data_IF_364880110350
#
_entry.id   IF_364880110350
#
_cell.length_a   1.000
_cell.length_b   1.000
_cell.length_c   1.000
_cell.angle_alpha   90.00
_cell.angle_beta   90.00
_cell.angle_gamma   90.00
#
_symmetry.space_group_name_H-M   'P 1'
#
loop_
_entity.id
_entity.type
_entity.pdbx_description
1 polymer ?
#
# COMPACT_ATOMS: atom_id res chain seq x y z
N UNK A 1 -12.68 6.72 -5.24
CA UNK A 1 -13.64 6.86 -4.54
C UNK A 1 -14.53 5.97 -4.28
N UNK A 2 -14.98 4.94 -4.82
CA UNK A 2 -15.27 3.05 -5.33
C UNK A 2 -14.98 2.59 -3.96
N UNK A 3 -13.19 2.88 -4.13
CA UNK A 3 -12.58 1.64 -2.79
C UNK A 3 -12.35 2.26 -1.81
N UNK A 4 -12.32 3.68 -1.50
CA UNK A 4 -12.33 4.55 -0.58
C UNK A 4 -13.68 4.42 0.71
N UNK A 5 -14.43 4.28 -0.30
CA UNK A 5 -15.45 4.88 0.44
C UNK A 5 -16.72 2.81 0.94
N UNK A 6 -15.80 2.25 0.51
CA UNK A 6 -16.14 0.81 1.21
C UNK A 6 -15.86 0.42 2.66
N UNK A 7 -16.57 0.32 3.31
CA UNK A 7 -16.27 0.04 5.25
C UNK A 7 -15.50 -1.57 4.63
N UNK A 8 -15.26 -2.30 4.00
CA UNK A 8 -14.83 -3.94 4.38
C UNK A 8 -13.38 -3.33 3.78
N UNK A 9 -12.79 -2.23 2.78
CA UNK A 9 -11.37 -2.09 2.07
C UNK A 9 -10.49 -1.17 3.54
N UNK A 10 -11.53 -0.47 4.11
CA UNK A 10 -11.50 0.51 4.82
C UNK A 10 -11.18 0.13 6.15
N UNK A 11 -11.79 -0.84 7.11
CA UNK A 11 -11.87 -1.70 8.11
C UNK A 11 -10.95 -1.01 9.48
N UNK A 12 -9.48 -1.85 8.48
CA UNK A 12 -8.30 -1.86 9.55
C UNK A 12 -7.43 -0.32 9.14
N UNK A 13 -8.20 0.75 8.08
CA UNK A 13 -7.13 1.86 7.71
C UNK A 13 -7.83 3.47 8.35
N UNK A 14 -8.23 3.34 8.22
CA UNK A 14 -9.42 4.68 8.88
C UNK A 14 -11.02 4.89 8.36
N UNK A 15 -11.28 6.00 9.14
CA UNK A 15 -12.99 5.71 8.38
C UNK A 15 -13.24 5.97 6.59
N UNK A 16 -14.32 5.61 6.43
CA UNK A 16 -13.94 5.62 5.24
C UNK A 16 -14.10 7.20 4.55
N UNK A 17 -14.15 7.63 3.00
CA UNK A 17 -13.60 8.61 2.99
C UNK A 17 -15.28 8.87 1.95
N UNK A 18 -15.55 10.30 1.99
CA UNK A 18 -16.42 11.03 1.25
C UNK A 18 -15.90 11.41 -0.11
N UNK A 19 -16.80 11.90 -1.19
CA UNK A 19 -15.76 12.67 -2.06
C UNK A 19 -14.90 13.78 -1.97
N UNK A 20 -15.19 14.61 -0.83
CA UNK A 20 -14.52 15.86 -1.16
C UNK A 20 -12.84 15.11 -0.15
N UNK A 21 -13.18 14.23 0.89
CA UNK A 21 -12.03 13.75 1.11
C UNK A 21 -11.09 13.05 0.16
N UNK A 22 -11.60 12.39 -0.50
CA UNK A 22 -11.22 11.40 -1.43
C UNK A 22 -10.68 12.38 -3.02
N UNK A 23 -11.23 13.63 -2.82
CA UNK A 23 -10.23 14.59 -3.33
C UNK A 23 -9.16 15.23 -3.04
N UNK A 24 -8.94 15.39 -1.78
CA UNK A 24 -8.41 16.06 -1.03
C UNK A 24 -6.95 15.49 -1.05
N UNK A 25 -7.47 13.68 -0.36
CA UNK A 25 -6.38 12.47 -0.97
C UNK A 25 -5.63 12.89 -2.05
N UNK A 26 -6.43 12.68 -3.03
CA UNK A 26 -5.91 12.58 -4.56
C UNK A 26 -4.65 13.39 -4.86
N UNK A 27 -5.24 14.62 -4.31
CA UNK A 27 -4.45 15.71 -4.57
C UNK A 27 -2.96 16.03 -3.62
N UNK A 28 -3.61 15.50 -2.30
CA UNK A 28 -2.00 16.00 -1.43
C UNK A 28 -1.71 14.78 -1.62
N UNK A 29 -1.81 13.48 -1.64
CA UNK A 29 -0.77 12.11 -2.08
C UNK A 29 -0.54 11.55 -3.09
N UNK A 30 -1.54 12.28 -4.28
CA UNK A 30 -1.54 11.70 -5.43
C UNK A 30 -0.85 12.19 -6.43
N UNK A 31 -0.95 13.73 -5.98
CA UNK A 31 -0.52 14.95 -7.27
C UNK A 31 0.76 16.00 -6.26
N UNK A 32 1.52 15.70 -5.55
CA UNK A 32 2.72 16.10 -4.95
C UNK A 32 3.82 15.53 -5.43
N UNK A 33 4.41 16.00 -5.31
CA UNK A 33 5.87 15.84 -6.24
C UNK A 33 7.16 15.41 -5.35
N UNK A 34 7.54 14.13 -5.34
CA UNK A 34 7.44 12.58 -5.96
C UNK A 34 5.69 12.58 -5.27
N UNK A 35 5.10 11.83 -5.77
CA UNK A 35 3.75 11.22 -5.20
C UNK A 35 4.30 10.27 -4.62
N UNK A 36 3.11 10.41 -3.24
CA UNK A 36 3.40 9.44 -1.99
C UNK A 36 2.52 7.91 -2.50
N UNK A 37 1.87 8.36 -3.50
CA UNK A 37 0.85 6.99 -3.49
C UNK A 37 0.46 7.15 -5.32
N UNK A 38 0.12 5.99 -5.95
CA UNK A 38 0.33 5.39 -7.19
C UNK A 38 -1.38 4.60 -7.99
N UNK A 39 -2.03 5.02 -8.64
CA UNK A 39 -3.04 4.44 -8.71
C UNK A 39 -2.52 2.93 -9.53
N UNK A 40 -3.66 2.24 -8.89
CA UNK A 40 -3.01 0.72 -9.88
C UNK A 40 -4.49 0.69 -11.03
N UNK A 41 -4.41 0.43 -12.14
CA UNK A 41 -5.11 0.27 -13.13
C UNK A 41 -5.41 -1.28 -13.53
N UNK A 42 -6.57 -1.58 -13.91
CA UNK A 42 -6.79 -2.81 -14.42
C UNK A 42 -6.91 -2.46 -16.01
N UNK A 43 -5.58 -3.57 -16.65
CA UNK A 43 -5.03 -2.81 -17.72
C UNK A 43 -6.28 -3.36 -19.00
N UNK A 44 -7.13 -4.78 -18.78
CA UNK A 44 -8.18 -4.94 -19.84
C UNK A 44 -9.19 -4.21 -19.85
N UNK A 45 -9.40 -3.09 -18.70
CA UNK A 45 -10.80 -2.20 -18.54
C UNK A 45 -10.37 -0.56 -18.49
N UNK A 46 -8.68 -0.60 -18.37
CA UNK A 46 -8.57 1.07 -17.92
C UNK A 46 -8.97 1.54 -16.36
N UNK A 47 -10.23 0.54 -15.52
CA UNK A 47 -10.38 0.84 -14.86
C UNK A 47 -9.39 1.09 -13.26
N UNK A 48 -9.82 2.22 -12.75
CA UNK A 48 -8.92 2.09 -11.04
C UNK A 48 -9.13 1.40 -10.36
N UNK A 49 -8.52 0.30 -9.63
CA UNK A 49 -9.13 -0.32 -8.94
C UNK A 49 -8.41 -0.41 -7.52
N UNK A 50 -7.68 0.32 -7.54
CA UNK A 50 -6.89 0.60 -5.97
C UNK A 50 -5.71 1.42 -5.90
N UNK A 51 -5.02 1.96 -5.14
CA UNK A 51 -3.48 2.45 -4.98
C UNK A 51 -2.11 1.93 -4.71
N UNK A 52 -1.69 2.19 -4.83
CA UNK A 52 -0.44 2.04 -4.52
C UNK A 52 0.47 2.46 -3.32
N UNK A 53 0.96 2.37 -2.31
CA UNK A 53 2.02 3.23 -1.68
C UNK A 53 3.77 3.22 -2.03
N UNK A 54 3.89 4.02 -2.45
CA UNK A 54 5.83 4.23 -2.28
C UNK A 54 5.98 5.45 -2.31
N UNK A 55 6.61 5.43 -1.39
CA UNK A 55 7.63 7.06 -0.50
C UNK A 55 8.61 6.56 0.37
N UNK A 56 9.34 7.52 0.47
CA UNK A 56 10.52 7.01 1.00
C UNK A 56 9.91 7.35 2.73
N UNK A 57 10.62 6.20 3.56
CA UNK A 57 10.07 6.15 5.21
C UNK A 57 11.29 6.51 5.82
N UNK A 58 12.48 5.95 5.74
CA UNK A 58 12.98 6.32 6.63
C UNK A 58 14.83 6.12 6.01
N UNK A 59 15.53 7.53 6.03
CA UNK A 59 17.40 7.14 5.24
C UNK A 59 16.98 7.11 4.13
N UNK A 60 17.46 5.50 3.60
CA UNK A 60 17.33 5.04 2.22
C UNK A 60 15.86 4.04 2.33
N UNK A 61 15.19 3.72 3.19
CA UNK A 61 14.16 2.65 3.00
C UNK A 61 12.51 3.76 2.14
N UNK A 62 11.62 2.79 1.93
CA UNK A 62 10.67 3.01 0.99
C UNK A 62 9.54 1.83 2.17
N UNK A 63 8.74 3.03 2.60
CA UNK A 63 7.29 2.41 2.73
C UNK A 63 6.52 1.82 1.13
N UNK A 64 5.85 0.69 1.11
CA UNK A 64 5.61 0.14 0.19
C UNK A 64 4.03 -0.61 1.03
N UNK A 65 3.20 -0.24 -0.06
CA UNK A 65 1.66 -1.11 0.12
C UNK A 65 0.96 -0.93 -0.59
N UNK A 66 -0.59 -0.97 -0.69
CA UNK A 66 -1.40 -1.32 -1.21
C UNK A 66 -2.96 -1.08 -0.81
N UNK A 67 -4.20 -0.41 -1.55
CA UNK A 67 -5.19 -0.87 -0.77
C UNK A 67 -5.97 -0.68 -2.31
N UNK A 68 -6.76 -1.98 -2.09
CA UNK A 68 -7.60 -2.84 -3.36
C UNK A 68 -8.81 -2.82 -3.49
N UNK A 69 -9.75 -2.23 -4.14
CA UNK A 69 -11.66 -2.93 -4.30
C UNK A 69 -11.54 -4.29 -4.18
N UNK A 70 -12.21 -4.36 -2.92
CA UNK A 70 -12.05 -6.22 -2.47
C UNK A 70 -12.72 -7.17 -3.91
N UNK A 71 -13.57 -6.19 -5.28
CA UNK A 71 -14.02 -7.25 -6.28
C UNK A 71 -12.90 -8.09 -6.66
N UNK A 72 -11.52 -7.39 -6.41
CA UNK A 72 -10.01 -7.74 -6.94
C UNK A 72 -9.51 -8.34 -6.20
N UNK A 73 -9.97 -8.72 -4.35
CA UNK A 73 -9.30 -9.50 -3.50
C UNK A 73 -8.97 -10.61 -4.03
N UNK A 74 -7.88 -11.74 -3.62
CA UNK A 74 -7.85 -13.05 -3.68
C UNK A 74 -7.12 -13.59 -5.51
N UNK A 75 -6.64 -12.62 -6.12
CA UNK A 75 -6.38 -12.50 -7.41
C UNK A 75 -5.03 -12.25 -7.68
N UNK A 76 -4.25 -12.33 -6.69
CA UNK A 76 -2.87 -12.22 -6.89
C UNK A 76 -2.35 -11.22 -7.04
N UNK A 77 -3.13 -9.72 -7.07
CA UNK A 77 -2.66 -8.50 -7.44
C UNK A 77 -1.71 -7.81 -6.49
N UNK A 78 -2.31 -7.97 -5.22
CA UNK A 78 -1.13 -7.75 -4.41
C UNK A 78 0.04 -7.94 -4.54
N UNK A 79 0.61 -9.68 -4.88
CA UNK A 79 1.87 -10.02 -4.67
C UNK A 79 2.60 -9.65 -6.00
N UNK A 80 1.77 -8.95 -7.24
CA UNK A 80 2.24 -8.44 -8.21
C UNK A 80 2.38 -7.19 -8.38
N UNK A 81 2.06 -6.04 -7.42
CA UNK A 81 2.22 -5.08 -6.87
C UNK A 81 3.26 -4.83 -6.14
N UNK A 82 3.60 -5.50 -5.00
CA UNK A 82 4.26 -5.94 -4.06
C UNK A 82 5.84 -5.85 -5.25
N UNK A 83 5.76 -7.03 -5.75
CA UNK A 83 6.83 -7.49 -6.64
C UNK A 83 7.62 -6.16 -7.37
N UNK A 84 6.55 -5.65 -8.02
CA UNK A 84 6.84 -4.23 -8.66
C UNK A 84 7.30 -2.56 -7.98
N UNK A 85 7.06 -2.68 -6.79
CA UNK A 85 7.48 -1.66 -6.03
C UNK A 85 8.81 -2.19 -4.99
N UNK A 86 8.62 -3.50 -4.82
CA UNK A 86 10.77 -3.67 -4.75
C UNK A 86 11.58 -3.70 -5.43
N UNK A 87 11.45 -3.42 -6.82
CA UNK A 87 11.76 -3.80 -8.04
C UNK A 87 12.21 -2.04 -8.12
N UNK A 88 10.89 -1.00 -8.19
CA UNK A 88 11.03 0.04 -7.79
C UNK A 88 12.02 0.77 -6.42
N UNK A 89 11.78 0.07 -5.35
CA UNK A 89 12.81 0.41 -4.74
C UNK A 89 14.43 0.09 -4.99
N UNK A 90 14.51 -1.10 -5.42
CA UNK A 90 15.97 -1.61 -5.84
C UNK A 90 16.18 -0.37 -6.48
N UNK A 91 16.00 -0.06 -7.85
CA UNK A 91 16.27 0.59 -8.63
C UNK A 91 16.23 2.15 -8.49
N UNK A 92 15.68 2.51 -7.12
CA UNK A 92 15.98 3.64 -6.62
C UNK A 92 17.23 4.04 -5.58
N UNK A 93 17.55 2.61 -5.18
CA UNK A 93 19.45 2.73 -4.65
C UNK A 93 18.84 2.55 -2.80
N UNK A 94 17.05 2.13 -2.83
CA UNK A 94 16.55 1.86 -1.33
C UNK A 94 17.57 0.64 -0.64
N UNK A 95 18.01 0.55 0.51
CA UNK A 95 18.71 -0.54 1.64
C UNK A 95 17.59 -1.33 1.79
N UNK A 96 15.76 -1.36 2.00
CA UNK A 96 15.19 -1.45 2.16
C UNK A 96 13.58 -1.31 2.13
N UNK A 97 12.61 -2.06 2.34
CA UNK A 97 11.08 -2.10 1.94
C UNK A 97 10.30 -2.00 3.45
N UNK A 98 9.37 -1.69 3.78
CA UNK A 98 9.53 -1.62 4.80
C UNK A 98 7.29 -1.28 4.06
N UNK A 99 6.67 -2.42 5.30
CA UNK A 99 5.39 -2.71 5.06
C UNK A 99 4.75 -2.14 6.75
N UNK A 100 3.51 -1.18 6.82
CA UNK A 100 3.03 -1.07 7.93
C UNK A 100 1.21 -1.56 7.78
N UNK A 101 0.79 -1.95 9.36
CA UNK A 101 -0.49 -2.61 8.84
C UNK A 101 -0.87 -2.62 10.48
N UNK A 102 -2.41 -2.73 10.15
CA UNK A 102 -3.06 -3.07 11.80
C UNK A 102 -2.68 -4.12 12.41
N UNK A 103 -2.66 -4.25 13.74
CA UNK A 103 -2.42 -5.44 14.17
C UNK A 103 -3.24 -6.60 13.83
N UNK A 104 -4.58 -6.42 13.32
CA UNK A 104 -6.12 -7.68 13.32
C UNK A 104 -6.20 -7.47 11.62
N UNK A 105 -5.10 -6.76 10.81
CA UNK A 105 -5.19 -6.80 9.77
C UNK A 105 -4.24 -8.34 9.08
N UNK A 106 -4.78 -9.57 9.61
CA UNK A 106 -3.83 -10.73 9.79
C UNK A 106 -3.27 -11.46 8.18
N UNK A 107 -4.50 -10.94 6.95
CA UNK A 107 -4.21 -11.15 5.94
C UNK A 107 -2.75 -10.67 5.04
N UNK A 108 -3.19 -8.92 5.96
CA UNK A 108 -1.93 -8.41 5.42
C UNK A 108 -0.23 -8.89 5.87
N UNK A 109 -0.65 -9.04 7.18
CA UNK A 109 0.48 -9.59 8.13
C UNK A 109 1.46 -11.20 7.32
N UNK A 110 0.51 -11.97 7.08
CA UNK A 110 0.43 -13.17 6.33
C UNK A 110 1.09 -13.11 5.10
N UNK A 111 0.25 -12.19 4.39
CA UNK A 111 1.28 -11.91 3.25
C UNK A 111 2.92 -11.27 3.17
N UNK A 112 2.94 -10.49 4.01
CA UNK A 112 4.16 -9.17 4.40
C UNK A 112 4.99 -11.24 4.77
N UNK A 113 4.78 -11.80 5.65
CA UNK A 113 5.89 -12.92 6.18
C UNK A 113 6.08 -13.90 4.86
N UNK A 114 5.30 -14.35 4.21
CA UNK A 114 5.28 -15.44 3.21
C UNK A 114 6.16 -15.01 1.76
N UNK A 115 6.22 -13.52 1.92
CA UNK A 115 6.66 -12.89 0.70
C UNK A 115 8.13 -12.35 0.90
N UNK A 116 8.18 -12.84 2.77
CA UNK A 116 10.14 -12.29 2.53
C UNK A 116 10.10 -11.35 3.91
N UNK A 117 9.24 -10.13 4.40
CA UNK A 117 9.13 -9.36 5.34
C UNK A 117 9.47 -10.22 6.66
N UNK A 118 10.09 -9.34 7.13
CA UNK A 118 10.53 -9.80 9.17
C UNK A 118 9.93 -8.67 9.90
N UNK A 119 9.12 -9.44 10.81
CA UNK A 119 8.67 -8.31 11.53
C UNK A 119 9.41 -7.43 12.27
N UNK A 120 9.20 -6.47 12.72
CA UNK A 120 10.68 -5.32 13.20
C UNK A 120 9.59 -4.86 14.61
N UNK A 121 8.37 -5.30 14.88
CA UNK A 121 8.04 -4.23 16.23
C UNK A 121 6.59 -3.49 15.91
N UNK A 122 6.34 -2.32 16.40
CA UNK A 122 5.51 -1.68 16.27
C UNK A 122 6.05 -0.53 15.62
N UNK A 123 5.16 0.82 15.41
CA UNK A 123 5.67 1.83 14.94
C UNK A 123 4.15 2.81 15.29
N UNK A 124 4.28 3.49 15.72
CA UNK A 124 2.67 4.05 16.29
C UNK A 124 1.73 3.11 15.87
N UNK A 125 1.66 2.38 17.13
CA UNK A 125 -0.01 1.38 16.74
C UNK A 125 0.21 0.50 15.63
N UNK A 126 1.11 0.35 14.68
CA UNK A 126 1.25 -0.24 13.59
C UNK A 126 2.02 -1.17 14.01
N UNK A 127 2.16 -2.30 13.04
CA UNK A 127 2.87 -3.66 13.22
C UNK A 127 3.60 -3.09 11.53
N UNK A 128 4.95 -3.26 11.83
CA UNK A 128 6.32 -3.16 11.48
C UNK A 128 6.62 -4.44 10.55
N UNK A 129 6.89 -4.52 9.41
CA UNK A 129 7.76 -5.55 8.82
C UNK A 129 8.69 -4.67 7.36
N UNK A 130 9.55 -5.73 7.31
CA UNK A 130 10.62 -5.24 6.78
C UNK A 130 11.80 -6.18 5.66
N UNK A 131 11.71 -5.66 4.48
CA UNK A 131 12.47 -6.87 3.09
C UNK A 131 13.68 -6.09 3.52
N UNK A 132 14.97 -5.99 3.65
CA UNK A 132 16.23 -5.97 3.02
C UNK A 132 16.56 -6.26 1.29
N UNK A 133 17.05 -5.11 0.94
CA UNK A 133 17.28 -5.65 -1.28
C UNK A 133 18.64 -5.81 -1.15
#
# INVERSE_FOLDING_TARGET
YQVLSDEDVMRYIEPVFDMEKTKAFIQSAGMCEPPLVYAIVWKQTGNVIGHAIFHNYEQSDYEIGWILDKSYWGMGIADEVTKKLVEYAKCSGADSCVIECDAEQVASRRFAIKIGFVYEGKSDDLECYRLAL
#
